data_IF_005721666254
#
_entry.id   IF_005721666254
#
_cell.length_a   1.000
_cell.length_b   1.000
_cell.length_c   1.000
_cell.angle_alpha   90.00
_cell.angle_beta   90.00
_cell.angle_gamma   90.00
#
_symmetry.space_group_name_H-M   'P 1'
#
loop_
_entity.id
_entity.type
_entity.pdbx_description
1 polymer ?
#
# COMPACT_ATOMS: atom_id res chain seq x y z
N UNK A 1 -2.91 -14.63 -10.53
CA UNK A 1 -3.25 -13.21 -10.08
C UNK A 1 -4.06 -14.24 -8.96
N UNK A 2 -4.41 -13.60 -7.84
CA UNK A 2 -5.07 -14.13 -6.65
C UNK A 2 -6.73 -13.65 -6.54
N UNK A 3 -7.55 -12.68 -7.29
CA UNK A 3 -8.67 -12.38 -6.51
C UNK A 3 -9.61 -13.56 -6.35
N UNK A 4 -9.72 -14.74 -7.04
CA UNK A 4 -10.70 -15.87 -6.54
C UNK A 4 -10.80 -16.15 -5.21
N UNK A 5 -9.09 -16.08 -4.71
CA UNK A 5 -8.78 -16.39 -3.38
C UNK A 5 -9.21 -15.47 -1.96
N UNK A 6 -8.82 -14.36 -2.85
CA UNK A 6 -8.98 -13.11 -1.42
C UNK A 6 -10.50 -13.07 -1.30
N UNK A 7 -11.38 -13.06 -2.72
CA UNK A 7 -12.76 -13.10 -2.37
C UNK A 7 -13.36 -14.29 -1.57
N UNK A 8 -12.89 -15.88 -1.63
CA UNK A 8 -12.88 -16.70 -0.71
C UNK A 8 -12.56 -16.78 0.67
N UNK A 9 -11.39 -16.09 0.63
CA UNK A 9 -10.90 -15.27 1.98
C UNK A 9 -11.70 -14.75 2.88
N UNK A 10 -11.99 -13.18 1.86
CA UNK A 10 -12.94 -12.64 2.49
C UNK A 10 -14.51 -12.84 3.11
N UNK A 11 -15.09 -14.42 2.20
CA UNK A 11 -16.29 -14.78 2.50
C UNK A 11 -16.31 -15.50 3.22
N UNK A 12 -15.16 -15.95 3.73
CA UNK A 12 -15.43 -17.33 4.86
C UNK A 12 -14.87 -16.54 6.24
N UNK A 13 -13.76 -15.54 5.98
CA UNK A 13 -13.72 -14.36 7.10
C UNK A 13 -15.07 -14.20 7.98
N UNK A 14 -15.62 -13.13 6.93
CA UNK A 14 -17.06 -12.45 6.67
C UNK A 14 -18.44 -13.39 7.67
N UNK A 15 -18.47 -14.76 6.71
CA UNK A 15 -19.89 -15.02 7.00
C UNK A 15 -19.48 -16.38 7.65
N UNK A 16 -18.48 -17.17 8.03
CA UNK A 16 -18.10 -18.43 8.69
C UNK A 16 -17.44 -17.60 9.99
N UNK A 17 -16.90 -16.66 10.13
CA UNK A 17 -16.19 -16.19 11.07
C UNK A 17 -16.66 -15.36 11.86
N UNK A 18 -17.46 -14.61 11.50
CA UNK A 18 -18.58 -13.42 11.10
C UNK A 18 -17.74 -12.22 11.63
N UNK A 19 -16.58 -11.66 11.36
CA UNK A 19 -15.81 -10.54 11.04
C UNK A 19 -16.88 -9.57 9.81
N UNK A 20 -17.01 -8.23 10.56
CA UNK A 20 -17.50 -7.27 9.97
C UNK A 20 -17.09 -6.82 8.39
N UNK A 21 -17.57 -6.59 7.45
CA UNK A 21 -16.97 -6.27 6.22
C UNK A 21 -15.95 -5.13 6.35
N UNK A 22 -16.75 -4.48 7.40
CA UNK A 22 -15.94 -2.64 7.65
C UNK A 22 -14.66 -3.02 7.92
N UNK A 23 -14.46 -4.03 8.73
CA UNK A 23 -12.59 -4.64 9.20
C UNK A 23 -12.04 -5.06 8.31
N UNK A 24 -12.13 -5.44 7.15
CA UNK A 24 -11.29 -5.82 5.82
C UNK A 24 -10.37 -4.55 5.44
N UNK A 25 -9.12 -5.18 5.31
CA UNK A 25 -8.84 -4.23 3.99
C UNK A 25 -8.20 -5.18 3.33
N UNK A 26 -8.50 -4.64 1.96
CA UNK A 26 -7.83 -5.58 1.02
C UNK A 26 -6.33 -4.96 0.07
N UNK A 27 -5.69 -5.31 0.29
CA UNK A 27 -3.89 -4.41 -0.06
C UNK A 27 -4.16 -4.99 -1.67
N UNK A 28 -3.29 -4.21 -2.68
CA UNK A 28 -3.06 -4.48 -3.78
C UNK A 28 -1.98 -3.78 -4.19
N UNK A 29 -0.89 -4.19 -5.22
CA UNK A 29 -0.06 -3.64 -5.73
C UNK A 29 -0.74 -2.35 -7.11
N UNK A 30 -1.83 -3.39 -7.17
CA UNK A 30 -2.60 -2.55 -8.86
C UNK A 30 -1.87 -3.51 -9.88
N UNK A 31 -2.92 -4.50 -10.48
CA UNK A 31 -3.24 -4.96 -11.47
C UNK A 31 -3.73 -4.93 -12.76
N UNK A 32 -4.12 -4.84 -13.76
CA UNK A 32 -4.75 -4.30 -14.61
C UNK A 32 -5.87 -4.97 -14.62
N UNK A 33 -7.10 -3.92 -14.70
CA UNK A 33 -8.67 -4.57 -14.86
C UNK A 33 -9.15 -5.42 -13.83
N UNK A 34 -8.12 -5.35 -12.34
CA UNK A 34 -8.67 -5.97 -11.38
C UNK A 34 -9.41 -5.37 -10.33
N UNK A 35 -10.00 -3.70 -10.41
CA UNK A 35 -10.37 -3.05 -10.00
C UNK A 35 -11.76 -3.15 -10.14
N UNK A 36 -11.70 -2.76 -11.24
CA UNK A 36 -13.55 -3.19 -11.79
C UNK A 36 -13.93 -4.67 -11.74
N UNK A 37 -13.37 -5.24 -11.12
CA UNK A 37 -14.08 -6.91 -11.14
C UNK A 37 -13.85 -6.60 -9.45
N UNK A 38 -13.21 -6.60 -8.96
CA UNK A 38 -13.34 -6.31 -7.51
C UNK A 38 -14.57 -5.46 -6.87
N UNK A 39 -14.54 -4.53 -7.57
CA UNK A 39 -15.85 -3.13 -7.49
C UNK A 39 -17.20 -4.10 -7.63
N UNK A 40 -17.18 -5.13 -8.65
CA UNK A 40 -18.55 -5.65 -9.22
C UNK A 40 -18.99 -6.43 -7.79
N UNK A 41 -18.19 -6.90 -6.92
CA UNK A 41 -18.45 -7.62 -5.93
C UNK A 41 -19.01 -6.94 -4.40
N UNK A 42 -19.17 -5.58 -4.51
CA UNK A 42 -19.27 -4.43 -3.83
C UNK A 42 -19.26 -4.92 -2.22
N UNK A 43 -18.06 -5.33 -1.73
CA UNK A 43 -17.64 -5.56 -0.38
C UNK A 43 -18.10 -4.18 0.49
N UNK A 44 -17.64 -4.29 1.73
CA UNK A 44 -17.74 -3.56 2.89
C UNK A 44 -15.96 -3.35 2.72
N UNK A 45 -15.21 -4.12 2.36
CA UNK A 45 -14.09 -3.70 3.17
C UNK A 45 -13.07 -2.37 2.14
N UNK A 46 -12.22 -1.63 2.85
CA UNK A 46 -11.13 -0.92 2.64
C UNK A 46 -10.73 -1.54 1.66
N UNK A 47 -10.41 -0.16 0.10
CA UNK A 47 -9.51 -0.95 -0.36
C UNK A 47 -8.20 -0.04 -0.12
N UNK A 48 -7.21 -0.56 -0.37
CA UNK A 48 -5.22 -0.14 -0.15
C UNK A 48 -4.56 -0.69 -1.29
N UNK A 49 -4.21 0.72 -1.68
CA UNK A 49 -3.43 0.76 -2.99
C UNK A 49 -1.89 1.05 -2.29
N UNK A 50 -0.80 -0.32 -3.21
CA UNK A 50 0.53 0.18 -2.66
C UNK A 50 0.94 1.11 -3.89
N UNK A 51 1.28 2.79 -3.67
CA UNK A 51 1.63 3.73 -4.43
C UNK A 51 2.82 3.81 -4.52
N UNK A 52 3.54 4.19 -3.41
CA UNK A 52 5.00 4.58 -3.11
C UNK A 52 5.55 5.47 -3.40
N UNK A 53 5.20 5.98 -4.48
CA UNK A 53 6.09 6.65 -5.68
C UNK A 53 5.10 8.13 -5.90
N UNK A 54 5.18 9.08 -5.82
CA UNK A 54 4.33 9.96 -6.63
C UNK A 54 4.31 10.27 -8.49
N UNK A 55 5.28 9.79 -8.96
CA UNK A 55 5.44 9.43 -10.47
C UNK A 55 5.96 7.98 -11.12
N UNK A 56 6.10 7.87 -12.22
CA UNK A 56 6.34 7.02 -12.81
C UNK A 56 7.67 6.22 -12.46
N UNK A 57 8.58 6.46 -12.70
CA UNK A 57 10.14 6.59 -13.18
C UNK A 57 10.24 5.83 -11.49
N UNK A 58 10.17 6.58 -10.56
CA UNK A 58 10.30 6.65 -9.14
C UNK A 58 9.35 5.25 -8.37
N UNK A 59 8.21 5.14 -9.06
CA UNK A 59 7.24 4.12 -9.00
C UNK A 59 7.99 2.55 -9.42
N UNK A 60 8.87 2.69 -10.73
CA UNK A 60 9.28 1.99 -11.48
C UNK A 60 10.80 1.27 -10.81
N UNK A 61 11.22 2.14 -10.31
CA UNK A 61 12.40 1.76 -8.81
C UNK A 61 12.13 0.98 -7.88
N UNK A 62 11.04 1.85 -7.19
CA UNK A 62 10.41 0.98 -6.02
C UNK A 62 10.04 -0.37 -5.87
N UNK A 63 9.07 -0.13 -7.50
CA UNK A 63 8.26 -1.62 -7.54
C UNK A 63 8.47 -2.02 -8.81
N UNK A 64 9.20 -3.37 -9.07
CA UNK A 64 9.63 -3.94 -10.10
C UNK A 64 8.32 -3.88 -11.10
N UNK A 65 6.97 -4.78 -10.59
CA UNK A 65 5.85 -4.58 -11.71
C UNK A 65 5.75 -3.19 -11.82
N UNK A 66 5.40 -1.91 -11.17
CA UNK A 66 4.95 -0.92 -11.70
C UNK A 66 5.33 -1.06 -13.56
N UNK A 67 6.57 -1.66 -13.99
CA UNK A 67 6.90 -1.41 -15.64
C UNK A 67 5.79 -1.65 -15.89
N UNK A 68 5.21 -2.88 -15.87
CA UNK A 68 3.71 -3.69 -16.43
C UNK A 68 2.71 -2.90 -16.35
N UNK A 69 2.77 -2.11 -16.07
CA UNK A 69 0.97 -1.55 -14.95
C UNK A 69 1.68 0.37 -14.65
N UNK A 70 1.65 0.84 -15.81
CA UNK A 70 1.23 2.36 -15.39
C UNK A 70 0.73 3.63 -14.57
N UNK A 71 1.24 3.77 -13.80
CA UNK A 71 1.08 4.58 -12.73
C UNK A 71 -1.02 5.41 -12.94
N UNK A 72 -0.72 6.45 -14.37
CA UNK A 72 -1.82 6.51 -14.85
C UNK A 72 -3.19 6.02 -14.79
N UNK A 73 -2.84 4.96 -15.51
CA UNK A 73 -3.76 3.35 -15.55
C UNK A 73 -3.99 3.10 -14.19
N UNK A 74 -3.21 2.88 -13.39
CA UNK A 74 -3.39 2.55 -11.97
C UNK A 74 -4.32 3.64 -11.16
N UNK A 75 -3.98 4.76 -11.57
CA UNK A 75 -5.18 6.00 -11.01
C UNK A 75 -6.59 6.29 -11.15
N UNK A 76 -6.34 5.70 -12.60
CA UNK A 76 -7.85 5.76 -13.32
C UNK A 76 -8.64 5.16 -13.40
N UNK A 77 -8.11 3.66 -13.02
CA UNK A 77 -8.50 2.40 -12.55
C UNK A 77 -8.86 2.48 -10.80
N UNK A 78 -8.19 3.33 -10.35
CA UNK A 78 -8.65 4.10 -8.75
C UNK A 78 -10.01 4.70 -8.39
N UNK A 79 -9.76 5.58 -9.65
CA UNK A 79 -11.09 6.34 -10.08
C UNK A 79 -12.46 5.97 -10.39
N UNK A 80 -12.19 5.13 -11.13
CA UNK A 80 -13.34 4.43 -11.56
C UNK A 80 -13.90 3.58 -10.21
N UNK A 81 -13.10 2.80 -9.65
CA UNK A 81 -13.87 1.83 -8.54
C UNK A 81 -14.31 2.96 -7.74
N UNK A 82 -13.33 4.39 -6.97
CA UNK A 82 -14.63 4.85 -6.63
C UNK A 82 -15.55 5.66 -6.88
N UNK A 83 -15.67 5.89 -7.93
CA UNK A 83 -16.92 6.35 -8.99
C UNK A 83 -18.11 4.93 -8.98
N UNK A 84 -17.71 4.08 -8.78
CA UNK A 84 -19.00 2.68 -9.30
C UNK A 84 -18.81 2.35 -7.69
N UNK A 85 -18.67 2.51 -6.32
CA UNK A 85 -18.50 2.03 -5.43
C UNK A 85 -18.97 3.42 -4.22
N UNK A 86 -18.85 4.47 -4.43
CA UNK A 86 -18.86 5.68 -3.51
C UNK A 86 -17.90 5.41 -2.32
N UNK A 87 -16.86 4.27 -2.16
CA UNK A 87 -15.90 4.04 -1.28
C UNK A 87 -14.90 5.26 -1.34
N UNK A 88 -13.77 6.03 0.01
CA UNK A 88 -12.83 6.07 -0.07
C UNK A 88 -11.84 4.99 -0.58
N UNK A 89 -10.64 5.69 -1.28
CA UNK A 89 -9.52 4.94 -1.33
C UNK A 89 -8.52 5.07 -0.57
N UNK A 90 -7.73 4.70 0.33
CA UNK A 90 -6.04 4.57 0.88
C UNK A 90 -4.97 3.93 0.14
N UNK A 91 -4.24 5.29 0.08
CA UNK A 91 -3.28 4.81 -0.75
C UNK A 91 -2.08 4.51 0.19
N UNK A 92 -1.14 3.83 0.07
CA UNK A 92 -0.01 2.69 1.12
C UNK A 92 1.15 3.30 0.42
N UNK A 93 1.95 4.68 1.67
CA UNK A 93 3.07 5.27 0.97
C UNK A 93 4.14 4.66 2.03
N UNK A 94 5.17 4.02 1.34
CA UNK A 94 6.30 3.30 2.03
C UNK A 94 6.88 4.91 1.73
N UNK A 95 7.80 5.02 3.26
CA UNK A 95 8.82 6.58 3.52
C UNK A 95 10.19 5.86 3.53
N UNK A 96 10.86 6.20 2.09
CA UNK A 96 12.43 5.12 2.23
C UNK A 96 13.35 6.80 2.56
N UNK A 97 14.71 6.84 3.20
CA UNK A 97 15.28 7.60 3.72
C UNK A 97 15.78 8.12 2.24
N UNK A 98 15.95 9.49 1.81
CA UNK A 98 16.54 9.86 0.42
C UNK A 98 16.01 9.48 -0.50
N UNK A 99 15.06 8.48 -0.66
CA UNK A 99 14.88 8.30 -1.75
C UNK A 99 13.37 9.06 -2.41
N UNK A 100 12.20 9.08 -1.21
CA UNK A 100 11.08 9.83 -1.69
C UNK A 100 10.57 10.28 -0.72
N UNK A 101 11.00 10.12 0.29
CA UNK A 101 10.57 11.32 1.44
C UNK A 101 10.49 12.52 1.74
N UNK A 102 11.31 13.44 0.36
CA UNK A 102 11.45 14.74 0.65
C UNK A 102 9.98 15.55 0.37
N UNK A 103 9.56 16.85 0.68
CA UNK A 103 8.89 17.48 0.79
C UNK A 103 8.12 17.55 -0.67
N UNK A 104 8.91 17.84 -1.74
CA UNK A 104 8.32 17.95 -3.15
C UNK A 104 7.61 16.72 -3.55
N UNK A 105 8.39 15.25 -3.01
CA UNK A 105 7.69 14.09 -3.47
C UNK A 105 6.22 14.29 -2.56
N UNK A 106 6.00 14.67 -1.36
CA UNK A 106 5.09 14.70 -0.51
C UNK A 106 3.57 15.85 -1.23
N UNK A 107 4.43 17.32 -2.05
CA UNK A 107 3.34 18.09 -2.58
C UNK A 107 3.23 17.30 -4.17
N UNK A 108 3.98 16.82 -4.37
CA UNK A 108 4.06 16.00 -6.26
C UNK A 108 2.44 14.69 -5.98
N UNK A 109 2.58 14.18 -4.43
CA UNK A 109 1.99 12.78 -4.44
C UNK A 109 0.41 13.35 -4.08
N UNK A 110 0.54 14.48 -3.33
CA UNK A 110 -1.00 15.17 -3.08
C UNK A 110 -1.44 15.73 -4.36
N UNK A 111 -0.84 16.59 -5.10
CA UNK A 111 -1.03 17.00 -6.16
C UNK A 111 -1.71 15.79 -7.47
N UNK A 112 -0.79 14.72 -7.69
CA UNK A 112 -1.55 13.45 -8.55
C UNK A 112 -2.73 12.72 -7.74
N UNK A 113 -2.96 12.63 -6.60
CA UNK A 113 -3.72 11.95 -6.16
C UNK A 113 -5.25 13.01 -6.02
N UNK A 114 -5.51 14.01 -5.93
CA UNK A 114 -6.05 15.15 -6.20
C UNK A 114 -6.66 15.53 -7.58
N UNK A 115 -5.98 15.48 -8.33
CA UNK A 115 -6.33 15.24 -10.19
C UNK A 115 -6.08 14.17 -10.11
N UNK A 116 -5.93 12.75 -9.96
CA UNK A 116 -6.03 11.82 -11.06
C UNK A 116 -7.21 11.15 -10.48
N UNK A 117 -7.47 10.75 -8.88
CA UNK A 117 -8.39 10.15 -8.26
C UNK A 117 -9.39 10.95 -7.60
N UNK A 118 -9.44 12.36 -7.22
CA UNK A 118 -10.69 13.44 -6.85
C UNK A 118 -10.26 13.39 -5.63
N UNK A 119 -11.40 14.49 -4.76
CA UNK A 119 -10.72 14.31 -3.01
C UNK A 119 -11.40 13.55 -2.52
N UNK A 120 -10.86 13.49 -0.85
CA UNK A 120 -11.19 12.25 -0.27
C UNK A 120 -10.87 11.20 -0.48
N UNK A 121 -9.23 11.08 -0.86
CA UNK A 121 -8.49 9.81 -0.82
C UNK A 121 -7.28 10.06 0.24
N UNK A 122 -7.05 8.66 0.84
CA UNK A 122 -6.84 8.52 2.23
C UNK A 122 -5.25 8.36 1.56
N UNK A 123 -3.96 8.49 2.56
CA UNK A 123 -2.84 8.45 2.32
C UNK A 123 -2.28 7.88 3.75
N UNK A 124 -1.73 6.55 3.56
CA UNK A 124 -0.98 5.80 5.17
C UNK A 124 0.42 5.76 4.77
N UNK A 125 0.76 7.07 5.85
CA UNK A 125 2.49 7.25 5.53
C UNK A 125 2.80 5.79 6.89
N UNK A 126 3.97 5.05 5.91
CA UNK A 126 4.72 4.19 6.54
C UNK A 126 5.95 4.44 6.72
N UNK A 127 7.05 4.88 8.05
CA UNK A 127 8.39 4.61 7.63
C UNK A 127 8.63 3.54 7.45
N UNK A 128 9.85 3.57 6.97
CA UNK A 128 10.48 2.42 6.61
C UNK A 128 10.87 1.08 7.63
N UNK A 129 10.58 -0.02 7.64
CA UNK A 129 11.62 -0.51 9.28
C UNK A 129 12.50 -1.52 8.53
N UNK A 130 13.45 -1.75 9.14
CA UNK A 130 14.90 -2.32 8.36
C UNK A 130 13.98 -3.67 8.36
N UNK A 131 14.30 -4.66 7.33
CA UNK A 131 14.26 -6.41 6.63
C UNK A 131 15.66 -6.96 7.36
N UNK A 132 15.64 -8.15 8.06
CA UNK A 132 16.42 -9.33 8.43
C UNK A 132 17.29 -9.37 6.82
N UNK A 133 18.64 -9.23 6.22
CA UNK A 133 18.90 -9.74 5.47
C UNK A 133 18.73 -8.61 4.03
N UNK A 134 18.05 -7.57 4.50
CA UNK A 134 18.22 -6.74 3.52
C UNK A 134 18.40 -5.06 4.20
N UNK A 135 18.94 -5.19 4.91
CA UNK A 135 19.56 -3.95 5.85
C UNK A 135 20.18 -2.76 5.09
N UNK A 136 20.80 -3.16 3.88
CA UNK A 136 21.28 -2.27 2.98
C UNK A 136 20.12 -1.73 1.53
N UNK A 137 19.30 -2.32 1.52
CA UNK A 137 18.60 -2.44 0.56
C UNK A 137 18.03 -0.47 0.67
N UNK A 138 17.26 -0.18 1.82
CA UNK A 138 16.63 0.91 2.02
C UNK A 138 17.15 1.67 3.32
N UNK A 139 17.01 3.03 3.42
CA UNK A 139 17.29 3.15 4.99
C UNK A 139 15.85 3.67 5.48
N UNK A 140 15.71 3.98 6.75
CA UNK A 140 14.85 4.57 7.77
C UNK A 140 14.68 5.67 7.56
N UNK A 141 13.44 6.83 6.97
CA UNK A 141 13.43 8.55 7.40
C UNK A 141 13.37 8.11 8.88
N UNK A 142 14.28 9.46 9.01
CA UNK A 142 14.67 10.56 10.43
C UNK A 142 12.98 11.25 10.94
N UNK A 143 12.57 11.11 11.70
CA UNK A 143 11.69 11.43 12.69
C UNK A 143 11.33 13.29 12.27
N UNK A 144 12.42 13.44 11.98
CA UNK A 144 12.14 15.10 11.66
C UNK A 144 11.67 15.24 9.84
N UNK A 145 11.94 14.14 9.23
CA UNK A 145 12.12 13.98 7.60
C UNK A 145 10.56 13.77 7.73
N UNK A 146 10.23 12.45 8.18
CA UNK A 146 8.48 11.91 8.04
C UNK A 146 7.87 13.41 8.48
N UNK A 147 7.98 13.78 9.59
CA UNK A 147 7.00 15.38 9.49
C UNK A 147 7.33 16.40 8.86
N UNK A 148 8.40 16.37 7.81
CA UNK A 148 8.68 17.66 7.10
C UNK A 148 7.53 17.46 5.90
N UNK A 149 7.54 16.07 5.22
CA UNK A 149 6.62 15.29 4.58
C UNK A 149 5.48 15.24 4.96
N UNK A 150 4.95 14.67 5.88
CA UNK A 150 3.65 15.08 6.39
C UNK A 150 2.94 16.15 6.33
N UNK A 151 3.58 17.42 6.92
CA UNK A 151 3.78 19.05 6.91
C UNK A 151 3.36 19.21 5.26
N UNK A 152 4.17 18.88 4.52
CA UNK A 152 4.09 19.32 2.80
C UNK A 152 2.81 18.62 2.24
N UNK A 153 2.34 17.63 2.78
CA UNK A 153 1.15 16.71 2.52
C UNK A 153 -0.24 17.04 2.80
N UNK A 154 0.10 17.73 4.09
CA UNK A 154 -1.25 18.44 4.78
C UNK A 154 -1.72 19.88 3.99
N UNK A 155 -0.19 20.70 3.66
CA UNK A 155 -0.62 21.41 2.51
C UNK A 155 -1.60 21.61 1.60
N UNK A 156 -1.50 20.45 1.01
CA UNK A 156 -2.53 19.78 -0.59
C UNK A 156 -3.81 19.55 -0.30
N UNK A 157 -4.74 19.95 -0.33
CA UNK A 157 -6.18 20.34 0.17
C UNK A 157 -6.89 18.99 -0.94
N UNK A 158 -7.68 18.27 -0.07
CA UNK A 158 -8.39 16.92 -0.64
C UNK A 158 -7.86 16.02 -0.33
N UNK A 159 -6.81 15.41 -0.05
CA UNK A 159 -6.08 14.24 0.59
C UNK A 159 -5.81 14.74 1.94
N UNK A 160 -6.47 13.28 3.13
CA UNK A 160 -6.11 13.57 4.15
C UNK A 160 -5.43 11.96 4.49
N UNK A 161 -4.27 11.96 5.34
CA UNK A 161 -3.21 11.27 6.15
C UNK A 161 -3.41 10.75 7.19
N UNK A 162 -2.34 9.76 7.48
CA UNK A 162 -2.40 9.41 8.64
C UNK A 162 -0.43 8.55 8.61
N UNK A 163 0.42 8.84 9.56
CA UNK A 163 1.57 8.26 9.51
C UNK A 163 1.36 7.16 10.73
N UNK A 164 1.43 6.02 10.52
CA UNK A 164 1.73 4.77 11.05
C UNK A 164 2.95 4.70 12.00
N UNK A 165 2.69 4.38 12.95
CA UNK A 165 3.32 3.89 14.51
C UNK A 165 4.16 3.26 13.92
N UNK A 166 5.44 3.02 13.91
CA UNK A 166 6.41 1.42 13.88
C UNK A 166 5.67 0.59 15.48
N UNK A 167 5.61 -0.66 15.24
CA UNK A 167 5.35 -1.48 16.04
C UNK A 167 6.41 -3.03 15.44
N UNK A 168 6.97 -3.73 16.39
CA UNK A 168 7.87 -5.04 16.37
C UNK A 168 8.70 -4.98 15.51
N UNK A 169 9.63 -3.60 15.75
CA UNK A 169 10.90 -3.79 15.66
C UNK A 169 11.59 -4.61 15.71
N UNK A 170 11.81 -5.19 16.79
CA UNK A 170 12.08 -6.12 17.76
C UNK A 170 11.80 -7.87 17.22
N UNK A 171 10.55 -8.00 16.38
CA UNK A 171 9.80 -9.31 16.04
C UNK A 171 9.41 -8.98 14.64
N UNK A 172 10.85 -9.15 13.71
CA UNK A 172 10.59 -9.20 12.32
C UNK A 172 9.35 -8.91 11.50
N UNK A 173 8.64 -7.89 12.28
CA UNK A 173 7.41 -7.63 11.37
C UNK A 173 6.97 -7.03 10.36
N UNK A 174 8.39 -7.21 9.40
CA UNK A 174 7.33 -6.62 8.11
C UNK A 174 6.76 -7.29 7.27
N UNK A 175 6.28 -7.10 6.33
CA UNK A 175 5.34 -7.53 5.31
C UNK A 175 6.36 -9.14 4.85
N UNK A 176 5.74 -10.25 4.30
CA UNK A 176 6.94 -11.12 3.73
C UNK A 176 7.61 -11.92 5.14
N UNK A 177 8.12 -11.24 6.05
CA UNK A 177 9.20 -12.09 6.93
C UNK A 177 9.06 -13.32 7.27
N UNK A 178 7.79 -13.02 8.11
CA UNK A 178 7.78 -14.38 8.71
C UNK A 178 7.64 -15.80 7.98
N UNK A 179 7.60 -15.64 6.41
CA UNK A 179 7.53 -16.55 5.26
C UNK A 179 8.97 -16.43 4.65
N UNK A 180 9.49 -15.71 5.09
CA UNK A 180 11.16 -16.18 4.81
C UNK A 180 11.70 -16.93 6.12
N UNK A 181 11.24 -16.81 7.00
CA UNK A 181 11.98 -17.58 8.40
C UNK A 181 11.76 -18.65 8.62
N UNK A 182 10.35 -19.06 8.13
CA UNK A 182 9.71 -20.63 8.08
C UNK A 182 9.83 -21.07 7.12
N UNK A 183 10.43 -20.79 5.54
CA UNK A 183 11.35 -21.60 4.91
C UNK A 183 12.67 -22.07 4.64
N UNK A 184 12.97 -21.03 5.40
CA UNK A 184 14.52 -21.16 6.24
C UNK A 184 14.78 -22.35 7.22
N UNK A 185 13.77 -22.28 8.42
CA UNK A 185 13.56 -23.32 9.17
C UNK A 185 13.17 -24.55 8.75
N UNK A 186 12.64 -24.67 7.21
CA UNK A 186 11.89 -25.57 6.56
C UNK A 186 12.98 -26.08 6.19
N UNK A 187 14.20 -25.69 5.99
CA UNK A 187 15.15 -25.88 4.51
C UNK A 187 16.18 -26.52 5.82
N UNK A 188 15.93 -25.92 6.52
CA UNK A 188 17.37 -26.44 7.85
C UNK A 188 16.68 -27.90 8.27
N UNK A 189 15.56 -27.78 8.63
CA UNK A 189 14.91 -29.33 9.24
C UNK A 189 14.41 -30.35 7.86
N UNK A 190 14.79 -30.30 6.41
CA UNK A 190 14.47 -31.13 5.91
C UNK A 190 13.13 -31.41 6.09
N UNK A 191 12.17 -30.16 6.08
CA UNK A 191 10.54 -30.71 6.08
C UNK A 191 10.23 -30.24 4.52
N UNK A 192 9.99 -31.11 2.98
CA UNK A 192 9.52 -30.03 2.39
C UNK A 192 8.32 -29.01 2.42
N UNK A 193 8.26 -28.39 1.86
CA UNK A 193 7.35 -27.28 1.71
C UNK A 193 6.36 -26.96 0.51
#
# INVERSE_FOLDING_TARGET
MNLKEVLRAHRCLNRDVGIGGRYFTISTVGVPNQLSKLAAHKLQATLAVSLHAPTQELREKLIPSAKAYHVDDLLEDCRLYKKSTGKRLTFEYTLLAGENDSPEHARALGRLLRTRVGRGSHVNLLPWNPVTGAEDAHARPSKTAVKRFADALAKERGVTFTVRRTRGLEADAACGQLTGSFVRKGREAGVAV
#
